data_IF_947700874678
#
_entry.id   IF_947700874678
#
_cell.length_a   1.000
_cell.length_b   1.000
_cell.length_c   1.000
_cell.angle_alpha   90.00
_cell.angle_beta   90.00
_cell.angle_gamma   90.00
#
_symmetry.space_group_name_H-M   'P 1'
#
loop_
_entity.id
_entity.type
_entity.pdbx_description
1 polymer ?
#
# COMPACT_ATOMS: atom_id res chain seq x y z
N UNK A 1 -6.23 17.94 14.49
CA UNK A 1 -5.64 16.95 14.89
C UNK A 1 -4.14 16.42 14.37
N UNK A 2 -3.26 16.88 15.26
CA UNK A 2 -2.07 16.82 14.84
C UNK A 2 -1.64 15.41 14.59
N UNK A 3 -1.13 14.84 13.74
CA UNK A 3 -0.72 13.17 13.58
C UNK A 3 0.83 13.67 13.99
N UNK A 4 1.18 13.27 14.99
CA UNK A 4 2.21 12.95 15.95
C UNK A 4 3.36 12.09 14.57
N UNK A 5 4.39 13.10 14.60
CA UNK A 5 5.38 12.60 13.57
C UNK A 5 5.89 11.27 13.89
N UNK A 6 4.98 9.99 13.70
CA UNK A 6 5.41 9.02 14.14
C UNK A 6 6.54 8.89 13.47
N UNK A 7 7.74 9.03 14.10
CA UNK A 7 9.12 8.20 13.12
C UNK A 7 8.70 6.80 12.50
N UNK A 8 8.46 7.27 11.20
CA UNK A 8 8.51 5.43 9.99
C UNK A 8 9.79 4.90 10.56
N UNK A 9 9.52 4.00 10.77
CA UNK A 9 10.69 2.63 11.10
C UNK A 9 11.52 2.20 10.39
N UNK A 10 12.79 2.57 10.72
CA UNK A 10 14.07 2.28 10.00
C UNK A 10 14.26 0.72 9.32
N UNK A 11 14.39 0.73 8.07
CA UNK A 11 14.87 -0.35 7.70
C UNK A 11 16.29 -0.79 8.16
N UNK A 12 16.72 -2.11 8.50
CA UNK A 12 17.99 -2.25 8.17
C UNK A 12 17.90 -4.07 7.94
N UNK A 13 18.75 -4.57 7.07
CA UNK A 13 18.93 -5.62 6.44
C UNK A 13 18.65 -6.87 7.15
N UNK A 14 19.72 -6.68 8.51
CA UNK A 14 19.99 -7.65 9.16
C UNK A 14 18.63 -7.87 10.69
N UNK A 15 17.66 -6.79 10.81
CA UNK A 15 16.99 -7.03 11.50
C UNK A 15 15.29 -6.83 10.54
N UNK A 16 15.15 -7.19 8.90
CA UNK A 16 14.50 -7.29 8.37
C UNK A 16 12.88 -7.70 9.09
N UNK A 17 12.88 -8.86 10.18
CA UNK A 17 11.54 -9.01 10.41
C UNK A 17 10.90 -7.90 11.75
N UNK A 18 11.95 -8.14 11.88
CA UNK A 18 11.67 -7.15 13.48
C UNK A 18 11.10 -5.23 12.51
N UNK A 19 11.79 -4.96 11.60
CA UNK A 19 11.26 -4.00 10.86
C UNK A 19 10.10 -4.32 10.26
N UNK A 20 9.91 -5.10 9.76
CA UNK A 20 8.21 -5.62 9.46
C UNK A 20 7.60 -5.70 9.85
N UNK A 21 7.61 -6.26 11.20
CA UNK A 21 6.51 -5.77 12.27
C UNK A 21 6.15 -4.82 12.47
N UNK A 22 7.42 -3.86 12.53
CA UNK A 22 7.06 -2.64 13.25
C UNK A 22 6.43 -1.86 11.68
N UNK A 23 6.60 -2.11 11.12
CA UNK A 23 5.98 -1.40 9.92
C UNK A 23 5.37 -1.73 9.55
N UNK A 24 4.67 -3.17 9.48
CA UNK A 24 2.78 -3.17 9.66
C UNK A 24 1.94 -2.70 11.19
N UNK A 25 2.71 -2.62 12.08
CA UNK A 25 1.63 -1.94 12.51
C UNK A 25 1.71 -0.53 12.70
N UNK A 26 2.90 0.12 12.23
CA UNK A 26 3.17 1.77 11.55
C UNK A 26 1.70 2.09 11.09
N UNK A 27 1.72 1.14 9.47
CA UNK A 27 0.82 1.24 8.77
C UNK A 27 -0.64 0.80 9.18
N UNK A 28 -0.59 -0.01 9.38
CA UNK A 28 -2.31 -0.51 10.20
C UNK A 28 -2.41 0.78 11.07
N UNK A 29 -1.87 1.57 12.19
CA UNK A 29 -2.00 2.54 12.92
C UNK A 29 -2.61 3.57 11.73
N UNK A 30 -1.92 3.88 10.67
CA UNK A 30 -2.33 5.27 9.48
C UNK A 30 -4.01 5.05 8.63
N UNK A 31 -4.00 3.50 8.00
CA UNK A 31 -5.11 2.56 7.73
C UNK A 31 -5.31 1.13 7.66
N UNK A 32 -6.24 0.64 7.96
CA UNK A 32 -5.88 -0.59 7.84
C UNK A 32 -6.14 -1.30 6.26
N UNK A 33 -5.96 -0.24 5.18
CA UNK A 33 -5.97 -1.14 4.01
C UNK A 33 -4.25 -0.85 3.37
N UNK A 34 -3.64 0.26 4.61
CA UNK A 34 -2.00 0.52 4.23
C UNK A 34 -1.57 -0.87 4.13
N UNK A 35 -1.53 -1.89 4.83
CA UNK A 35 -0.40 -3.49 4.45
C UNK A 35 -1.17 -3.76 3.43
N UNK A 36 -2.18 -4.12 2.98
CA UNK A 36 -2.97 -4.63 2.13
C UNK A 36 -2.69 -3.82 0.57
N UNK A 37 -2.29 -2.87 0.49
CA UNK A 37 -1.96 -1.95 -0.64
C UNK A 37 -0.42 -2.71 -0.78
N UNK A 38 0.59 -2.33 -0.07
CA UNK A 38 2.15 -3.17 0.00
C UNK A 38 1.91 -4.68 -0.57
N UNK A 39 1.33 -5.18 0.02
CA UNK A 39 1.63 -6.73 -0.40
C UNK A 39 0.48 -7.03 -2.00
N UNK A 40 -1.08 -6.54 -2.16
CA UNK A 40 -1.48 -6.88 -3.09
C UNK A 40 -1.65 -5.88 -4.24
N UNK A 41 -1.08 -4.93 -3.57
CA UNK A 41 -1.33 -3.53 -4.80
C UNK A 41 -2.12 -2.44 -4.87
N UNK A 42 -2.23 -1.62 -5.25
CA UNK A 42 -3.40 -0.61 -5.41
C UNK A 42 -4.46 -1.00 -5.50
N UNK A 43 -5.52 -0.51 -3.98
CA UNK A 43 -7.00 -0.55 -4.20
C UNK A 43 -7.60 -0.74 -5.73
N UNK A 44 -8.61 -1.81 -6.25
CA UNK A 44 -9.54 -1.24 -7.28
C UNK A 44 -10.96 -1.31 -6.82
N UNK A 45 -11.33 0.37 -7.00
CA UNK A 45 -12.40 1.32 -6.69
C UNK A 45 -13.82 0.45 -7.43
N UNK A 46 -14.24 -0.28 -6.91
CA UNK A 46 -15.81 -0.79 -7.35
C UNK A 46 -16.64 -0.01 -7.25
N UNK A 47 -18.09 -0.12 -8.05
CA UNK A 47 -19.29 0.65 -8.28
C UNK A 47 -19.88 -1.11 -8.21
N UNK A 48 -21.22 -0.92 -8.01
CA UNK A 48 -22.50 -1.53 -8.15
C UNK A 48 -22.92 -1.47 -9.56
N UNK A 49 -23.13 -2.90 -10.81
CA UNK A 49 -23.64 -2.39 -11.99
C UNK A 49 -25.09 -2.96 -11.58
N UNK A 50 -25.75 -1.59 -11.22
CA UNK A 50 -27.18 -2.13 -11.37
C UNK A 50 -28.09 -2.32 -12.49
N UNK A 51 -27.58 -1.77 -13.72
CA UNK A 51 -28.45 -2.53 -14.53
C UNK A 51 -28.33 -3.75 -15.14
N UNK A 52 -27.08 -4.69 -14.85
CA UNK A 52 -26.64 -5.81 -14.67
C UNK A 52 -27.69 -6.80 -13.75
N UNK A 53 -27.26 -5.89 -12.72
CA UNK A 53 -27.71 -6.57 -11.28
C UNK A 53 -29.28 -7.04 -11.31
N UNK A 54 -29.94 -6.05 -11.96
CA UNK A 54 -31.53 -5.98 -12.52
C UNK A 54 -31.36 -7.36 -12.96
N UNK A 55 -31.04 -7.76 -14.09
CA UNK A 55 -31.55 -8.23 -14.76
C UNK A 55 -30.54 -10.20 -14.71
N UNK A 56 -29.81 -9.89 -14.19
CA UNK A 56 -29.07 -11.37 -13.61
C UNK A 56 -29.69 -11.77 -12.24
N UNK A 57 -30.27 -11.36 -11.66
CA UNK A 57 -30.82 -11.15 -9.94
C UNK A 57 -29.72 -11.28 -9.09
N UNK A 58 -27.78 -10.79 -9.63
CA UNK A 58 -26.87 -11.11 -8.06
C UNK A 58 -26.36 -9.84 -8.76
N UNK A 59 -25.90 -9.16 -7.15
CA UNK A 59 -24.99 -8.37 -7.11
C UNK A 59 -23.66 -8.46 -8.40
N UNK A 60 -23.51 -7.41 -9.10
CA UNK A 60 -22.35 -7.21 -9.61
C UNK A 60 -21.61 -6.07 -9.64
N UNK A 61 -20.18 -6.28 -9.73
CA UNK A 61 -19.80 -5.03 -9.19
C UNK A 61 -18.59 -4.73 -10.47
N UNK A 62 -18.53 -3.66 -10.92
CA UNK A 62 -16.66 -3.04 -11.85
C UNK A 62 -16.56 -2.21 -11.65
N UNK A 63 -15.25 -1.84 -12.19
CA UNK A 63 -14.18 -0.86 -11.74
C UNK A 63 -15.00 0.61 -11.81
N UNK A 64 -14.60 1.42 -11.33
CA UNK A 64 -14.68 2.96 -11.13
C UNK A 64 -13.64 3.04 -12.03
N UNK A 65 -13.99 4.15 -13.10
CA UNK A 65 -13.12 5.20 -13.90
C UNK A 65 -12.81 6.69 -12.56
N UNK A 66 -11.55 7.09 -13.20
CA UNK A 66 -11.19 7.98 -12.83
C UNK A 66 -12.29 9.32 -12.55
N UNK A 67 -12.74 9.60 -13.57
CA UNK A 67 -14.33 9.97 -13.43
C UNK A 67 -15.61 10.32 -12.61
N UNK A 68 -15.95 8.79 -12.13
CA UNK A 68 -16.28 8.64 -11.49
C UNK A 68 -16.31 8.54 -9.62
N UNK A 69 -14.72 8.89 -9.49
CA UNK A 69 -14.57 8.68 -8.22
C UNK A 69 -14.56 9.90 -7.56
N UNK A 70 -15.25 9.74 -6.36
CA UNK A 70 -15.40 10.39 -5.47
C UNK A 70 -14.45 11.04 -4.38
N UNK A 71 -14.64 11.68 -3.09
CA UNK A 71 -13.08 12.15 -2.68
C UNK A 71 -12.92 11.13 -2.21
N UNK A 72 -13.99 10.35 -1.59
CA UNK A 72 -13.30 8.79 -0.73
C UNK A 72 -12.75 7.91 -1.20
N UNK A 73 -13.13 8.08 -2.92
CA UNK A 73 -12.29 6.64 -3.68
C UNK A 73 -10.54 7.58 -4.03
N UNK A 74 -10.92 9.35 -4.57
CA UNK A 74 -9.74 9.84 -4.57
C UNK A 74 -8.45 9.44 -3.24
N UNK A 75 -8.96 9.35 -1.88
CA UNK A 75 -8.01 9.18 -0.86
C UNK A 75 -7.71 7.54 -0.66
N UNK A 76 -8.88 6.48 -1.16
CA UNK A 76 -8.53 5.19 -1.38
C UNK A 76 -7.34 4.92 -2.76
N UNK A 77 -7.78 5.34 -3.52
CA UNK A 77 -6.59 5.36 -4.76
C UNK A 77 -5.10 6.60 -4.40
N UNK A 78 -5.22 7.01 -3.88
CA UNK A 78 -3.75 7.81 -3.24
C UNK A 78 -3.40 6.80 -1.99
N UNK A 79 -4.11 6.03 -1.38
CA UNK A 79 -2.96 5.23 -0.67
C UNK A 79 -1.79 4.44 -0.98
N UNK A 80 -2.25 3.99 -2.13
CA UNK A 80 -0.90 3.55 -2.87
C UNK A 80 0.71 4.49 -3.22
N UNK A 81 0.29 5.75 -3.46
CA UNK A 81 1.30 6.88 -3.15
C UNK A 81 1.93 6.79 -2.17
N UNK A 82 1.17 7.01 -0.94
CA UNK A 82 1.18 6.78 0.61
C UNK A 82 1.76 6.04 1.35
N UNK A 83 1.76 4.26 0.23
CA UNK A 83 2.97 3.71 0.71
C UNK A 83 4.11 3.40 -0.03
N UNK A 84 4.10 3.87 -1.26
CA UNK A 84 5.11 3.97 -1.77
C UNK A 84 6.06 5.05 -1.19
N UNK A 85 5.81 6.21 -0.91
CA UNK A 85 6.71 7.29 -0.12
C UNK A 85 7.02 7.02 1.18
N UNK A 86 6.36 6.08 1.89
CA UNK A 86 7.05 5.76 3.44
C UNK A 86 7.64 4.44 2.99
N UNK A 87 7.77 4.00 2.09
CA UNK A 87 8.84 2.96 1.65
C UNK A 87 9.56 3.68 1.43
N UNK A 88 9.83 4.45 0.56
CA UNK A 88 11.03 5.13 -0.14
C UNK A 88 11.71 5.83 1.14
N UNK A 89 11.17 6.73 1.88
CA UNK A 89 11.36 7.61 3.30
C UNK A 89 12.22 6.60 4.17
N UNK A 90 11.46 5.23 3.82
CA UNK A 90 12.50 4.09 4.91
C UNK A 90 13.95 3.73 4.93
N UNK A 91 13.82 3.82 3.29
CA UNK A 91 15.12 3.14 2.63
C UNK A 91 16.37 4.34 2.15
N UNK A 92 15.44 5.44 2.21
CA UNK A 92 16.38 6.81 1.70
C UNK A 92 17.37 7.35 2.79
N UNK A 93 16.98 7.13 4.65
CA UNK A 93 17.86 7.33 5.35
C UNK A 93 18.83 6.22 5.58
N UNK A 94 19.32 5.27 4.38
CA UNK A 94 19.84 4.18 4.14
C UNK A 94 20.40 4.69 2.12
N UNK A 95 21.09 5.49 2.39
CA UNK A 95 21.29 6.42 0.71
C UNK A 95 21.85 4.44 -0.18
N UNK A 96 22.79 3.76 0.69
CA UNK A 96 23.47 2.99 0.06
C UNK A 96 22.30 1.83 -0.53
N UNK A 97 21.24 2.02 0.77
CA UNK A 97 20.55 0.48 -0.01
C UNK A 97 18.96 0.89 -1.09
N UNK A 98 18.91 2.34 -0.52
CA UNK A 98 17.45 2.52 -2.09
C UNK A 98 18.36 2.42 -3.30
N UNK A 99 19.68 2.67 -3.55
CA UNK A 99 20.05 2.27 -4.47
C UNK A 99 20.16 1.23 -4.97
N UNK A 100 20.65 -0.03 -4.34
CA UNK A 100 20.36 -1.49 -4.54
C UNK A 100 18.74 -1.92 -4.42
N UNK A 101 17.76 -1.53 -3.66
CA UNK A 101 16.59 -1.87 -4.00
C UNK A 101 15.88 -1.28 -5.29
N UNK A 102 16.05 -0.13 -5.29
CA UNK A 102 15.00 0.86 -6.10
C UNK A 102 14.93 -0.19 -7.79
N UNK A 103 15.63 -1.15 -8.63
CA UNK A 103 15.46 -1.92 -9.31
C UNK A 103 15.08 -3.28 -9.57
N UNK A 104 14.63 -3.71 -7.96
CA UNK A 104 14.06 -5.20 -7.28
C UNK A 104 12.45 -5.06 -7.63
N UNK A 105 12.37 -6.23 -8.59
CA UNK A 105 10.68 -6.49 -9.30
C UNK A 105 10.52 -7.64 -7.85
N UNK A 106 10.71 -7.75 -7.05
CA UNK A 106 10.44 -8.51 -5.77
C UNK A 106 11.13 -8.58 -4.53
N UNK A 107 10.93 -8.69 -3.59
CA UNK A 107 11.42 -9.19 -2.28
C UNK A 107 11.53 -10.42 -2.25
N UNK A 108 12.03 -10.91 -2.80
CA UNK A 108 12.42 -12.33 -2.25
C UNK A 108 14.30 -12.42 -2.05
N UNK A 109 13.84 -12.28 -0.59
CA UNK A 109 15.57 -12.57 0.17
C UNK A 109 15.94 -14.03 -0.80
N UNK A 110 17.45 -14.12 -1.10
CA UNK A 110 18.36 -14.81 -1.70
C UNK A 110 18.50 -15.54 -0.66
N UNK A 111 17.92 -16.93 -0.33
CA UNK A 111 18.05 -18.21 0.15
C UNK A 111 19.48 -18.59 -0.63
N UNK A 112 20.18 -18.22 -0.32
CA UNK A 112 21.58 -18.86 -0.68
C UNK A 112 21.74 -20.16 -0.26
N UNK A 113 21.75 -21.12 -0.97
CA UNK A 113 22.68 -22.66 -0.54
C UNK A 113 23.58 -22.75 0.13
#
# INVERSE_FOLDING_TARGET
MSISHNKIPLFLREEYDDWKIRMQAHLAAMDDDMWYVITEGPLKIMKANLVVAVTSGEPQFVPKTRQEYTNEDKKKANLDNVAKDILFKTLDKDKNMFSKVKNCTTARGDVGH
#
